data_IF_901018478063
#
_entry.id   IF_901018478063
#
_cell.length_a   1.000
_cell.length_b   1.000
_cell.length_c   1.000
_cell.angle_alpha   90.00
_cell.angle_beta   90.00
_cell.angle_gamma   90.00
#
_symmetry.space_group_name_H-M   'P 1'
#
loop_
_entity.id
_entity.type
_entity.pdbx_description
1 polymer ?
#
# COMPACT_ATOMS: atom_id res chain seq x y z
N UNK A 1 18.32 -67.11 26.13
CA UNK A 1 17.74 -67.18 24.55
C UNK A 1 16.30 -66.72 24.74
N UNK A 2 15.24 -67.09 25.71
CA UNK A 2 14.22 -66.57 25.65
C UNK A 2 13.75 -65.07 26.40
N UNK A 3 14.68 -64.43 26.34
CA UNK A 3 14.75 -63.88 27.46
C UNK A 3 15.11 -62.02 26.23
N UNK A 4 16.43 -62.10 25.54
CA UNK A 4 16.88 -61.02 24.59
C UNK A 4 15.50 -61.49 23.35
N UNK A 5 14.75 -62.65 23.14
CA UNK A 5 13.70 -62.31 22.15
C UNK A 5 12.47 -61.42 22.53
N UNK A 6 12.45 -61.78 23.68
CA UNK A 6 11.19 -60.65 24.34
C UNK A 6 11.64 -59.22 23.97
N UNK A 7 12.98 -58.86 24.43
CA UNK A 7 13.35 -57.03 24.54
C UNK A 7 13.41 -56.93 23.06
N UNK A 8 13.93 -57.64 21.89
CA UNK A 8 13.68 -57.33 20.45
C UNK A 8 12.33 -57.47 19.70
N UNK A 9 11.21 -58.40 20.15
CA UNK A 9 9.67 -58.11 20.20
C UNK A 9 9.20 -56.62 20.35
N UNK A 10 9.90 -56.54 21.46
CA UNK A 10 8.77 -55.15 22.57
C UNK A 10 9.29 -54.14 21.78
N UNK A 11 10.59 -54.09 20.85
CA UNK A 11 11.36 -53.16 20.34
C UNK A 11 11.26 -52.62 19.07
N UNK A 12 10.77 -54.06 18.24
CA UNK A 12 9.83 -54.14 17.23
C UNK A 12 8.59 -53.58 16.98
N UNK A 13 7.68 -53.83 18.18
CA UNK A 13 6.55 -53.37 18.34
C UNK A 13 6.20 -52.20 18.52
N UNK A 14 7.51 -51.59 19.66
CA UNK A 14 7.33 -49.87 19.75
C UNK A 14 7.82 -49.17 18.32
N UNK A 15 8.89 -50.08 17.61
CA UNK A 15 9.07 -49.30 16.01
C UNK A 15 7.77 -49.49 14.99
N UNK A 16 7.06 -50.41 15.36
CA UNK A 16 5.52 -50.59 14.46
C UNK A 16 4.53 -49.34 15.25
N UNK A 17 4.66 -49.17 16.20
CA UNK A 17 3.71 -48.33 16.84
C UNK A 17 4.41 -46.64 16.57
N UNK A 18 5.46 -46.56 16.26
CA UNK A 18 6.18 -45.50 16.04
C UNK A 18 5.91 -45.02 14.26
N UNK A 19 5.46 -45.99 13.55
CA UNK A 19 5.70 -45.66 12.06
C UNK A 19 4.08 -45.46 11.62
N UNK A 20 3.28 -45.32 12.32
CA UNK A 20 1.97 -44.59 11.53
C UNK A 20 1.14 -43.57 12.51
N UNK A 21 1.90 -42.33 12.80
CA UNK A 21 1.43 -41.05 12.63
C UNK A 21 0.66 -40.60 11.47
N UNK A 22 -0.21 -41.05 10.91
CA UNK A 22 -0.91 -40.75 10.05
C UNK A 22 -1.67 -39.35 10.49
N UNK A 23 -1.11 -38.55 10.17
CA UNK A 23 -1.33 -36.94 10.14
C UNK A 23 -2.95 -37.14 9.83
N UNK A 24 -3.94 -36.79 10.25
CA UNK A 24 -5.25 -37.32 9.95
C UNK A 24 -5.60 -36.05 9.01
N UNK A 25 -5.36 -36.33 7.81
CA UNK A 25 -6.18 -35.13 6.63
C UNK A 25 -7.00 -34.09 7.14
N UNK A 26 -6.67 -33.12 7.15
CA UNK A 26 -7.74 -31.90 8.15
C UNK A 26 -9.12 -31.99 6.51
N UNK A 27 -10.28 -32.13 7.68
CA UNK A 27 -11.50 -32.51 6.16
C UNK A 27 -11.83 -31.14 5.27
N UNK A 28 -10.65 -30.26 5.36
CA UNK A 28 -11.15 -29.46 4.26
C UNK A 28 -9.42 -29.35 3.43
N UNK A 29 -8.72 -30.39 3.44
CA UNK A 29 -7.27 -30.40 3.23
C UNK A 29 -7.71 -30.24 1.33
N UNK A 30 -8.95 -30.57 1.23
CA UNK A 30 -9.25 -30.81 -0.54
C UNK A 30 -9.50 -29.33 -0.98
N UNK A 31 -10.56 -28.53 -0.52
CA UNK A 31 -10.51 -27.52 -0.44
C UNK A 31 -9.21 -26.27 -0.64
N UNK A 32 -8.49 -26.47 0.22
CA UNK A 32 -6.98 -26.11 0.30
C UNK A 32 -5.97 -25.88 -1.10
N UNK A 33 -6.35 -27.41 -1.16
CA UNK A 33 -5.38 -28.04 -2.52
C UNK A 33 -5.94 -27.30 -3.43
N UNK A 34 -7.42 -27.46 -3.86
CA UNK A 34 -8.23 -26.60 -5.00
C UNK A 34 -7.70 -25.31 -5.19
N UNK A 35 -8.00 -24.58 -4.11
CA UNK A 35 -7.34 -22.83 -3.87
C UNK A 35 -5.75 -22.54 -4.29
N UNK A 36 -5.01 -23.77 -4.22
CA UNK A 36 -3.62 -23.77 -4.35
C UNK A 36 -3.33 -23.74 -6.14
N UNK A 37 -4.14 -24.92 -6.83
CA UNK A 37 -4.09 -25.73 -7.54
C UNK A 37 -4.33 -24.23 -8.78
N UNK A 38 -5.92 -23.53 -8.07
CA UNK A 38 -6.44 -22.67 -9.26
C UNK A 38 -5.14 -21.44 -9.32
N UNK A 39 -4.84 -21.11 -7.84
CA UNK A 39 -3.86 -19.91 -7.67
C UNK A 39 -3.06 -20.30 -8.56
N UNK A 40 -2.57 -21.26 -9.22
CA UNK A 40 -1.08 -21.81 -9.77
C UNK A 40 -0.91 -21.64 -11.33
N UNK A 41 -2.49 -22.39 -11.74
CA UNK A 41 -2.30 -22.48 -12.78
C UNK A 41 -3.55 -21.52 -13.41
N UNK A 42 -4.03 -20.58 -12.87
CA UNK A 42 -5.07 -19.35 -13.25
C UNK A 42 -6.46 -20.07 -13.55
N UNK A 43 -6.63 -21.47 -13.36
CA UNK A 43 -7.89 -22.46 -13.63
C UNK A 43 -9.21 -22.23 -12.58
N UNK A 44 -9.96 -21.30 -12.49
CA UNK A 44 -10.73 -20.98 -11.66
C UNK A 44 -11.95 -22.24 -11.60
N UNK A 45 -11.75 -23.07 -12.46
CA UNK A 45 -12.81 -24.00 -12.65
C UNK A 45 -12.36 -25.40 -11.65
N UNK A 46 -11.29 -25.60 -11.07
CA UNK A 46 -10.33 -26.54 -10.46
C UNK A 46 -11.04 -25.95 -8.52
N UNK A 47 -11.67 -24.24 -8.65
CA UNK A 47 -11.65 -23.73 -7.15
C UNK A 47 -13.14 -23.66 -7.01
N UNK A 48 -14.09 -23.52 -8.22
CA UNK A 48 -15.44 -23.40 -8.10
C UNK A 48 -16.29 -24.33 -7.56
N UNK A 49 -15.85 -25.56 -7.54
CA UNK A 49 -16.55 -26.44 -7.03
C UNK A 49 -16.46 -26.82 -5.17
N UNK A 50 -15.44 -26.14 -4.87
CA UNK A 50 -15.13 -25.89 -3.57
C UNK A 50 -16.07 -24.82 -2.76
N UNK A 51 -15.98 -23.38 -3.00
CA UNK A 51 -16.99 -22.58 -3.21
C UNK A 51 -18.24 -22.44 -2.87
N UNK A 52 -18.62 -22.20 -1.24
CA UNK A 52 -19.86 -21.96 -1.00
C UNK A 52 -20.70 -20.82 -2.07
N UNK A 53 -22.67 -20.96 -1.76
CA UNK A 53 -22.88 -19.69 -2.95
C UNK A 53 -22.76 -18.19 -2.80
N UNK A 54 -22.25 -18.11 -1.61
CA UNK A 54 -22.14 -16.76 -1.36
C UNK A 54 -20.41 -16.58 -1.57
N UNK A 55 -19.56 -17.12 -1.65
CA UNK A 55 -18.56 -16.73 -2.55
C UNK A 55 -18.45 -16.63 -3.94
N UNK A 56 -19.28 -17.86 -4.41
CA UNK A 56 -19.21 -18.19 -5.84
C UNK A 56 -19.71 -16.34 -6.13
N UNK A 57 -20.32 -16.04 -5.61
CA UNK A 57 -21.10 -14.75 -6.04
C UNK A 57 -19.91 -13.39 -6.08
N UNK A 58 -19.57 -13.59 -4.76
CA UNK A 58 -18.32 -12.60 -4.04
C UNK A 58 -17.16 -12.55 -4.78
N UNK A 59 -17.04 -14.08 -5.50
CA UNK A 59 -15.44 -14.40 -5.70
C UNK A 59 -15.58 -15.55 -6.94
N UNK A 60 -16.39 -15.14 -8.39
CA UNK A 60 -16.35 -15.13 -9.33
C UNK A 60 -15.11 -15.50 -10.13
N UNK A 61 -15.20 -15.71 -11.76
CA UNK A 61 -14.27 -16.02 -12.34
C UNK A 61 -13.18 -14.79 -12.49
N UNK A 62 -14.14 -13.44 -12.96
CA UNK A 62 -13.55 -12.80 -12.86
C UNK A 62 -12.71 -11.30 -11.42
N UNK A 63 -13.38 -12.05 -10.48
CA UNK A 63 -12.82 -11.46 -9.32
C UNK A 63 -11.44 -12.40 -8.66
N UNK A 64 -11.47 -13.64 -9.23
CA UNK A 64 -10.53 -15.06 -8.95
C UNK A 64 -9.37 -14.03 -9.83
N UNK A 65 -9.68 -13.98 -11.49
CA UNK A 65 -8.52 -13.88 -12.17
C UNK A 65 -7.67 -12.38 -12.00
N UNK A 66 -8.80 -11.18 -11.15
CA UNK A 66 -8.15 -10.05 -11.13
C UNK A 66 -7.34 -10.34 -9.66
N UNK A 67 -7.66 -11.26 -8.53
CA UNK A 67 -7.39 -11.31 -7.17
C UNK A 67 -5.68 -11.86 -7.70
N UNK A 68 -5.72 -13.12 -8.71
CA UNK A 68 -4.28 -13.69 -8.78
C UNK A 68 -3.48 -12.96 -10.09
N UNK A 69 -4.06 -12.57 -10.47
CA UNK A 69 -2.85 -11.07 -11.07
C UNK A 69 -2.15 -10.13 -10.45
N UNK A 70 -3.26 -9.86 -9.24
CA UNK A 70 -3.03 -9.04 -8.12
C UNK A 70 -1.66 -9.51 -7.22
N UNK A 71 -1.82 -10.78 -7.07
CA UNK A 71 -0.95 -11.51 -6.34
C UNK A 71 0.77 -11.46 -7.28
N UNK A 72 0.24 -12.29 -8.55
CA UNK A 72 1.66 -12.62 -9.54
C UNK A 72 2.11 -10.98 -9.94
N UNK A 73 1.66 -9.86 -10.40
CA UNK A 73 2.03 -9.28 -10.78
C UNK A 73 3.00 -8.45 -9.49
N UNK A 74 3.04 -8.80 -7.86
CA UNK A 74 3.29 -7.59 -7.12
C UNK A 74 4.61 -8.80 -6.85
N UNK A 75 3.89 -10.21 -6.54
CA UNK A 75 4.80 -11.44 -5.76
C UNK A 75 5.50 -12.08 -6.79
N UNK A 76 5.71 -12.03 -8.23
CA UNK A 76 6.10 -13.32 -9.06
C UNK A 76 5.04 -14.25 -8.95
N UNK A 77 5.94 -15.25 -9.67
CA UNK A 77 4.85 -16.36 -10.04
C UNK A 77 4.53 -17.80 -8.80
N UNK A 78 3.48 -18.17 -8.24
CA UNK A 78 3.69 -18.64 -7.01
C UNK A 78 4.34 -19.87 -7.26
N UNK A 79 4.82 -21.12 -6.42
CA UNK A 79 6.15 -21.86 -6.38
C UNK A 79 5.59 -22.88 -5.10
N UNK A 80 4.44 -22.75 -4.07
CA UNK A 80 4.24 -23.78 -3.04
C UNK A 80 3.42 -23.32 -2.61
N UNK A 81 2.91 -23.74 -1.09
CA UNK A 81 2.00 -23.21 -0.27
C UNK A 81 2.50 -24.38 0.99
N UNK A 82 2.33 -24.00 2.64
CA UNK A 82 2.68 -24.70 4.04
C UNK A 82 1.53 -24.29 4.43
N UNK A 83 0.96 -25.31 5.23
CA UNK A 83 0.47 -25.31 6.37
C UNK A 83 0.88 -24.67 7.74
N UNK A 84 -0.02 -23.02 7.90
CA UNK A 84 0.93 -22.88 9.33
C UNK A 84 0.09 -22.95 10.61
N UNK A 85 -1.64 -22.75 10.50
CA UNK A 85 -1.59 -22.67 11.88
C UNK A 85 -3.58 -22.90 11.64
N UNK A 86 -4.04 -23.67 12.53
CA UNK A 86 -5.83 -23.46 12.61
C UNK A 86 -6.61 -22.87 13.80
N UNK A 87 -7.71 -21.73 13.42
CA UNK A 87 -8.21 -21.50 14.37
C UNK A 87 -9.57 -21.93 14.41
N UNK A 88 -10.62 -21.43 15.00
CA UNK A 88 -12.10 -21.61 15.27
C UNK A 88 -12.37 -20.33 15.52
N UNK A 89 -13.92 -20.07 14.81
CA UNK A 89 -14.53 -18.62 15.04
C UNK A 89 -16.27 -19.01 14.65
N UNK A 90 -16.87 -19.57 15.63
CA UNK A 90 -18.07 -20.04 15.97
C UNK A 90 -18.22 -20.99 14.87
N UNK A 91 -18.96 -21.67 14.14
CA UNK A 91 -18.98 -22.45 13.10
C UNK A 91 -18.13 -22.38 12.37
N UNK A 92 -17.05 -21.58 11.98
CA UNK A 92 -16.04 -21.14 10.75
C UNK A 92 -14.97 -21.88 11.37
N UNK A 93 -14.32 -22.75 10.54
CA UNK A 93 -12.52 -23.16 10.44
C UNK A 93 -11.98 -22.17 9.90
N UNK A 94 -11.02 -21.63 10.37
CA UNK A 94 -9.78 -20.54 9.72
C UNK A 94 -8.56 -21.56 9.71
N UNK A 95 -8.06 -21.70 8.35
CA UNK A 95 -7.03 -22.30 8.11
C UNK A 95 -5.85 -21.31 7.36
N UNK A 96 -5.00 -21.13 7.98
CA UNK A 96 -3.61 -20.11 7.85
C UNK A 96 -2.65 -20.66 6.91
N UNK A 97 -2.19 -20.69 5.49
CA UNK A 97 -1.24 -21.17 4.49
C UNK A 97 -0.46 -19.96 4.31
N UNK A 98 0.98 -20.24 4.48
CA UNK A 98 2.01 -19.63 3.61
C UNK A 98 1.70 -19.66 1.76
N UNK A 99 1.49 -19.11 1.50
CA UNK A 99 1.36 -19.05 -0.58
C UNK A 99 3.32 -18.68 -0.54
N UNK A 100 4.12 -19.29 -0.79
CA UNK A 100 5.20 -19.07 -1.10
C UNK A 100 5.45 -18.38 -2.96
N UNK A 101 5.68 -17.06 -2.78
CA UNK A 101 5.84 -16.77 -4.26
C UNK A 101 7.05 -16.04 -4.52
N UNK A 102 7.55 -16.04 -5.59
CA UNK A 102 9.38 -15.84 -6.32
C UNK A 102 9.51 -14.75 -5.07
N UNK A 103 8.65 -13.62 -4.99
CA UNK A 103 9.54 -12.22 -4.19
C UNK A 103 8.78 -12.18 -2.95
N UNK A 104 7.77 -12.90 -2.37
CA UNK A 104 7.20 -12.86 -0.89
C UNK A 104 6.65 -14.23 -0.77
N UNK A 105 6.50 -14.80 0.88
CA UNK A 105 5.64 -15.13 1.22
C UNK A 105 4.41 -15.13 1.90
N UNK A 106 3.17 -15.16 1.49
CA UNK A 106 2.17 -14.42 1.56
C UNK A 106 1.31 -15.35 2.48
N UNK A 107 0.31 -15.21 3.79
CA UNK A 107 -0.22 -15.91 4.56
C UNK A 107 -1.22 -15.41 4.20
N UNK A 108 -2.35 -16.51 3.24
CA UNK A 108 -3.75 -16.56 3.19
C UNK A 108 -4.69 -17.40 4.26
N UNK A 109 -5.22 -16.54 4.96
CA UNK A 109 -6.08 -16.81 5.95
C UNK A 109 -7.71 -17.14 5.04
N UNK A 110 -7.64 -18.87 5.13
CA UNK A 110 -8.73 -19.20 4.63
C UNK A 110 -9.97 -20.17 5.49
N UNK A 111 -11.40 -19.60 5.22
CA UNK A 111 -12.73 -19.66 5.80
C UNK A 111 -13.25 -20.65 5.28
N UNK A 112 -13.28 -21.86 6.39
CA UNK A 112 -14.14 -22.91 5.58
C UNK A 112 -15.24 -23.28 7.02
N UNK A 113 -16.45 -23.41 5.76
CA UNK A 113 -17.70 -23.80 6.23
C UNK A 113 -17.84 -25.03 6.21
N UNK A 114 -18.79 -26.17 6.70
CA UNK A 114 -19.25 -27.45 6.20
C UNK A 114 -20.78 -27.00 5.74
N UNK A 115 -20.65 -27.43 4.59
CA UNK A 115 -22.04 -27.71 3.66
C UNK A 115 -22.19 -28.82 3.26
N UNK A 116 -23.40 -29.62 3.62
CA UNK A 116 -23.66 -30.72 3.04
C UNK A 116 -22.61 -32.19 3.53
N UNK A 117 -22.07 -31.70 4.64
CA UNK A 117 -20.72 -32.54 4.78
C UNK A 117 -19.54 -32.45 4.17
N UNK A 118 -19.25 -31.48 3.53
CA UNK A 118 -18.27 -30.92 2.65
C UNK A 118 -18.08 -29.53 3.31
N UNK A 119 -16.41 -29.75 3.80
CA UNK A 119 -15.57 -28.34 4.02
C UNK A 119 -15.75 -27.11 2.21
N UNK A 120 -16.57 -26.32 2.60
CA UNK A 120 -16.21 -25.49 1.19
C UNK A 120 -15.18 -24.13 1.69
N UNK A 121 -15.15 -23.34 0.50
CA UNK A 121 -14.15 -21.82 1.21
C UNK A 121 -15.16 -20.72 1.13
N UNK A 122 -16.03 -20.55 2.56
CA UNK A 122 -16.75 -19.13 2.88
C UNK A 122 -16.16 -18.08 2.20
N UNK A 123 -14.70 -17.67 2.45
CA UNK A 123 -14.25 -16.46 2.46
C UNK A 123 -12.62 -16.79 2.40
N UNK A 124 -11.72 -16.11 1.73
CA UNK A 124 -10.11 -15.84 1.81
C UNK A 124 -9.86 -14.20 1.76
N UNK A 125 -8.49 -14.58 2.78
CA UNK A 125 -8.21 -12.84 3.29
C UNK A 125 -6.50 -13.01 3.18
N UNK A 126 -5.99 -11.83 3.34
CA UNK A 126 -4.88 -11.38 2.89
C UNK A 126 -4.12 -11.08 4.22
N UNK A 127 -3.95 -12.23 5.13
CA UNK A 127 -3.26 -12.29 6.76
C UNK A 127 -2.09 -11.72 6.98
N UNK A 128 -1.14 -11.97 6.06
CA UNK A 128 0.18 -11.36 6.02
C UNK A 128 1.36 -11.42 5.03
N UNK A 129 1.82 -10.64 4.46
CA UNK A 129 2.74 -10.52 3.21
C UNK A 129 4.51 -10.56 4.01
N UNK A 130 4.97 -11.47 3.83
CA UNK A 130 6.60 -11.23 4.09
C UNK A 130 7.36 -11.78 2.89
N UNK A 131 8.16 -10.32 2.51
CA UNK A 131 8.98 -10.06 1.44
C UNK A 131 10.09 -11.47 1.38
N UNK A 132 10.25 -11.72 0.14
CA UNK A 132 11.52 -13.23 0.19
C UNK A 132 13.44 -12.41 -0.17
N UNK A 133 13.10 -10.30 -0.68
CA UNK A 133 13.89 -9.55 -0.98
C UNK A 133 15.20 -9.82 0.51
N UNK A 134 15.91 -10.66 0.66
CA UNK A 134 17.36 -10.31 1.20
C UNK A 134 18.04 -8.88 1.01
N UNK A 135 17.61 -7.84 1.27
CA UNK A 135 18.33 -6.59 1.45
C UNK A 135 18.09 -4.97 0.87
N UNK A 136 16.64 -5.36 1.70
CA UNK A 136 15.61 -3.42 1.71
C UNK A 136 16.27 -3.18 3.14
N UNK A 137 15.65 -2.07 3.09
CA UNK A 137 15.66 -1.26 4.00
C UNK A 137 14.93 -1.57 4.78
N UNK A 138 14.18 -1.96 6.40
CA UNK A 138 12.91 -1.76 7.13
C UNK A 138 12.31 -0.82 6.78
N UNK A 139 11.00 -0.47 6.43
CA UNK A 139 10.15 0.72 6.47
C UNK A 139 10.73 1.74 6.75
N UNK A 140 10.81 1.81 8.40
CA UNK A 140 11.32 2.10 9.51
C UNK A 140 12.35 3.34 9.36
N UNK A 141 13.27 2.69 8.99
CA UNK A 141 14.36 3.19 8.43
C UNK A 141 14.23 4.11 6.94
N UNK A 142 13.52 3.00 6.07
CA UNK A 142 13.47 3.88 4.88
C UNK A 142 12.61 4.78 4.38
N UNK A 143 11.54 5.24 5.70
CA UNK A 143 11.35 6.51 6.32
C UNK A 143 11.93 7.93 6.02
N UNK A 144 13.43 7.25 6.41
CA UNK A 144 14.05 9.09 6.76
C UNK A 144 14.86 9.21 5.49
N UNK A 145 14.77 8.30 4.49
CA UNK A 145 15.33 9.17 3.16
C UNK A 145 14.05 10.08 2.33
N UNK A 146 13.20 9.99 2.45
CA UNK A 146 12.07 11.23 2.04
C UNK A 146 12.37 12.29 3.05
N UNK A 147 12.17 12.21 4.57
CA UNK A 147 12.51 13.37 5.06
C UNK A 147 14.12 14.00 4.69
N UNK A 148 15.25 13.71 4.89
CA UNK A 148 16.29 13.69 4.35
C UNK A 148 15.84 14.77 3.21
N UNK A 149 15.35 14.41 2.22
CA UNK A 149 14.94 15.24 1.06
C UNK A 149 14.66 16.31 1.52
N UNK A 150 13.33 16.67 1.93
CA UNK A 150 12.97 18.04 2.67
C UNK A 150 14.00 18.64 3.02
N UNK A 151 15.07 17.92 4.19
CA UNK A 151 15.49 18.82 4.81
C UNK A 151 16.97 19.40 3.95
N UNK A 152 17.19 18.64 3.14
CA UNK A 152 18.43 19.09 1.67
C UNK A 152 17.83 20.06 1.16
N UNK A 153 16.76 20.42 1.13
CA UNK A 153 15.93 21.76 -0.04
C UNK A 153 15.71 22.84 0.93
N UNK A 154 15.48 22.35 2.33
CA UNK A 154 15.82 23.66 3.51
C UNK A 154 17.58 23.86 3.68
N UNK A 155 18.42 23.40 3.42
CA UNK A 155 20.00 23.29 3.55
C UNK A 155 20.32 23.94 2.34
N UNK A 156 19.93 23.64 1.31
CA UNK A 156 19.94 24.31 0.15
C UNK A 156 19.63 26.18 0.31
N UNK A 157 18.90 26.37 0.46
CA UNK A 157 18.29 28.10 0.33
C UNK A 157 19.36 28.01 1.81
N UNK A 158 19.48 28.14 2.48
CA UNK A 158 20.59 28.06 3.53
C UNK A 158 21.63 28.22 2.96
N UNK A 159 22.71 27.50 2.38
CA UNK A 159 23.74 27.76 1.60
C UNK A 159 23.60 29.04 0.67
N UNK A 160 22.64 29.31 -0.11
CA UNK A 160 22.26 30.29 -1.09
C UNK A 160 22.45 31.31 -0.12
N UNK A 161 22.65 31.43 1.11
CA UNK A 161 22.51 32.85 1.83
C UNK A 161 20.99 33.13 2.50
N UNK A 162 20.14 32.60 2.21
CA UNK A 162 18.94 33.38 2.97
C UNK A 162 18.91 32.73 4.05
N UNK A 163 18.61 33.65 5.26
CA UNK A 163 18.36 33.46 6.83
C UNK A 163 17.25 32.96 6.97
N UNK A 164 17.49 31.55 8.14
CA UNK A 164 15.57 30.70 7.71
C UNK A 164 14.69 31.86 8.36
N UNK A 165 13.21 31.85 8.19
CA UNK A 165 12.48 31.77 8.73
C UNK A 165 11.50 31.15 9.12
N UNK A 166 11.44 30.92 10.75
CA UNK A 166 10.86 29.87 11.70
C UNK A 166 9.58 30.10 11.68
N UNK A 167 8.57 30.98 11.06
CA UNK A 167 7.61 31.36 12.05
C UNK A 167 6.85 31.54 10.31
N UNK A 168 7.22 31.54 9.36
CA UNK A 168 6.93 31.22 7.46
C UNK A 168 7.14 29.71 7.56
N UNK A 169 8.18 28.69 7.81
CA UNK A 169 8.26 27.68 7.50
C UNK A 169 7.14 26.62 8.59
N UNK A 170 6.74 26.85 9.92
CA UNK A 170 5.85 26.16 10.15
C UNK A 170 4.35 26.26 9.84
N UNK A 171 4.25 28.05 9.45
CA UNK A 171 2.97 28.47 8.53
C UNK A 171 2.77 26.97 7.55
N UNK A 172 3.83 27.18 6.94
CA UNK A 172 3.80 26.13 5.48
C UNK A 172 3.51 25.06 6.06
N UNK A 173 4.02 24.13 6.96
CA UNK A 173 4.29 22.83 7.31
C UNK A 173 2.60 22.98 7.94
N UNK A 174 2.19 23.58 8.58
CA UNK A 174 0.57 23.83 9.00
C UNK A 174 -0.16 23.79 7.62
N UNK A 175 -0.20 24.59 6.71
CA UNK A 175 -0.97 24.12 5.73
C UNK A 175 -0.68 22.89 5.04
N UNK A 176 0.33 22.32 4.85
CA UNK A 176 -0.07 20.58 4.47
C UNK A 176 -0.40 20.08 5.54
N UNK A 177 -1.07 19.65 6.96
CA UNK A 177 -2.17 19.20 8.02
C UNK A 177 -3.50 19.44 7.20
N UNK A 178 -3.34 21.15 6.80
CA UNK A 178 -5.11 21.53 6.35
C UNK A 178 -5.02 20.59 4.83
N UNK A 179 -4.00 20.59 4.04
CA UNK A 179 -4.13 19.51 3.43
C UNK A 179 -4.50 17.79 3.14
N UNK A 180 -3.87 17.56 4.34
CA UNK A 180 -3.68 16.27 4.42
C UNK A 180 -5.47 16.04 4.90
N UNK A 181 -6.38 16.94 5.57
CA UNK A 181 -7.42 16.18 6.16
C UNK A 181 -8.73 17.38 5.27
N UNK A 182 -8.45 18.11 4.66
CA UNK A 182 -9.57 18.89 4.05
C UNK A 182 -9.36 18.48 2.36
N UNK A 183 -8.22 18.08 1.44
CA UNK A 183 -8.35 17.98 0.42
C UNK A 183 -8.89 16.57 -0.02
N UNK A 184 -8.92 15.37 1.51
CA UNK A 184 -9.11 13.62 0.91
C UNK A 184 -10.34 14.23 0.52
N UNK A 185 -11.49 14.70 1.66
CA UNK A 185 -12.38 14.50 1.40
C UNK A 185 -13.05 14.79 0.40
N UNK A 186 -12.72 16.38 0.02
CA UNK A 186 -12.86 16.37 -1.51
C UNK A 186 -12.66 15.32 -3.02
N UNK A 187 -11.48 14.78 -2.61
CA UNK A 187 -10.95 14.11 -3.60
C UNK A 187 -11.96 12.93 -3.66
N UNK A 188 -12.27 12.47 -2.49
CA UNK A 188 -13.17 11.24 -2.13
C UNK A 188 -14.42 11.03 -2.54
N UNK A 189 -14.81 12.46 -2.27
CA UNK A 189 -16.55 12.56 -3.00
C UNK A 189 -16.80 12.32 -4.24
N UNK A 190 -16.53 12.34 -5.61
CA UNK A 190 -16.60 11.71 -6.71
C UNK A 190 -17.08 10.38 -6.36
N UNK A 191 -15.65 9.64 -6.20
CA UNK A 191 -15.53 8.36 -6.20
C UNK A 191 -16.75 7.57 -5.28
N UNK A 192 -16.34 8.04 -3.74
CA UNK A 192 -18.10 7.98 -3.26
C UNK A 192 -19.41 7.56 -3.58
N UNK A 193 -19.45 9.23 -4.34
CA UNK A 193 -20.51 9.27 -4.96
C UNK A 193 -21.19 8.10 -6.80
N UNK A 194 -19.83 7.43 -6.97
CA UNK A 194 -19.87 6.19 -7.57
C UNK A 194 -19.84 5.04 -7.39
N UNK A 195 -19.84 5.10 -6.26
CA UNK A 195 -19.63 3.63 -5.50
C UNK A 195 -18.22 3.10 -5.71
N UNK A 196 -17.32 3.64 -5.15
CA UNK A 196 -15.72 3.79 -5.49
C UNK A 196 -15.34 3.22 -3.76
N UNK A 197 -15.17 2.24 -3.33
CA UNK A 197 -15.04 2.37 -1.92
C UNK A 197 -13.08 2.12 -1.59
N UNK A 198 -12.40 1.84 -2.66
CA UNK A 198 -11.41 0.99 -2.91
C UNK A 198 -10.90 1.07 -4.15
N UNK A 199 -8.99 0.98 -3.76
CA UNK A 199 -8.55 0.85 -5.23
C UNK A 199 -9.04 -0.03 -5.91
N UNK A 200 -8.99 -1.14 -5.62
CA UNK A 200 -9.69 -2.28 -6.21
C UNK A 200 -10.66 -1.64 -6.98
N UNK A 201 -11.92 -1.19 -6.80
CA UNK A 201 -12.84 -0.49 -7.58
C UNK A 201 -12.68 -0.11 -8.50
N UNK A 202 -11.51 0.95 -8.12
CA UNK A 202 -10.90 1.68 -9.39
C UNK A 202 -10.20 1.07 -10.72
N UNK A 203 -8.86 0.43 -9.97
CA UNK A 203 -8.56 -1.24 -11.08
C UNK A 203 -10.34 -1.69 -12.11
N UNK A 204 -10.60 -2.05 -11.38
CA UNK A 204 -11.83 -3.17 -12.08
C UNK A 204 -12.90 -2.09 -12.90
N UNK A 205 -13.07 -1.00 -12.69
CA UNK A 205 -13.13 -0.31 -14.18
C UNK A 205 -12.24 0.00 -15.42
N UNK A 206 -11.12 -0.63 -15.37
CA UNK A 206 -10.34 -0.76 -16.27
C UNK A 206 -9.32 0.63 -16.37
N UNK A 207 -8.56 0.80 -17.39
CA UNK A 207 -7.07 1.43 -17.49
C UNK A 207 -7.93 3.08 -17.75
N UNK A 208 -8.78 2.81 -18.73
CA UNK A 208 -9.38 4.47 -18.71
C UNK A 208 -10.12 5.11 -17.68
N UNK A 209 -10.67 4.47 -16.51
CA UNK A 209 -11.26 5.18 -15.61
C UNK A 209 -9.85 5.28 -14.54
N UNK A 210 -8.61 4.46 -14.74
CA UNK A 210 -7.63 4.77 -13.57
C UNK A 210 -6.96 6.25 -13.82
N UNK A 211 -6.55 6.13 -15.36
CA UNK A 211 -6.39 7.42 -15.92
C UNK A 211 -6.93 8.86 -15.28
N UNK A 212 -8.68 8.50 -15.89
CA UNK A 212 -9.24 9.81 -15.13
C UNK A 212 -9.20 9.59 -13.31
N UNK A 213 -9.54 9.01 -12.78
CA UNK A 213 -9.27 9.24 -11.78
C UNK A 213 -7.88 9.28 -11.22
N UNK A 214 -6.78 8.97 -11.47
CA UNK A 214 -5.55 10.09 -11.46
C UNK A 214 -4.93 11.48 -11.97
N UNK A 215 -5.82 11.94 -12.81
CA UNK A 215 -6.14 13.10 -13.49
C UNK A 215 -7.19 13.90 -12.30
N UNK A 216 -8.27 13.42 -11.73
CA UNK A 216 -9.00 13.99 -10.91
C UNK A 216 -8.51 14.19 -9.95
N UNK A 217 -7.65 13.27 -9.00
CA UNK A 217 -6.87 13.35 -8.11
C UNK A 217 -5.98 14.51 -7.85
N UNK A 218 -4.69 14.46 -9.26
CA UNK A 218 -4.02 15.24 -9.40
C UNK A 218 -4.56 16.87 -9.62
N UNK A 219 -5.32 16.91 -10.55
CA UNK A 219 -6.00 18.55 -10.43
C UNK A 219 -6.77 19.04 -9.16
N UNK A 220 -7.23 18.08 -8.99
CA UNK A 220 -7.84 18.61 -6.94
C UNK A 220 -7.01 19.14 -6.41
N UNK A 221 -5.43 18.02 -5.95
CA UNK A 221 -4.33 18.44 -5.37
C UNK A 221 -3.88 19.86 -6.17
N UNK A 222 -3.55 20.10 -7.32
CA UNK A 222 -3.27 21.27 -7.99
C UNK A 222 -4.00 22.64 -7.17
N UNK A 223 -5.12 22.49 -7.57
CA UNK A 223 -6.23 23.45 -7.42
C UNK A 223 -6.31 23.65 -5.98
N UNK A 224 -6.30 22.84 -4.85
CA UNK A 224 -6.07 23.03 -3.66
C UNK A 224 -5.44 23.68 -3.26
N UNK A 225 -3.69 22.93 -3.06
CA UNK A 225 -2.38 23.11 -2.37
C UNK A 225 -2.07 24.68 -3.16
N UNK A 226 -2.21 25.09 -4.24
CA UNK A 226 -1.66 26.32 -4.81
C UNK A 226 -2.69 27.22 -4.65
N UNK A 227 -4.43 26.62 -4.57
CA UNK A 227 -5.39 28.31 -3.73
C UNK A 227 -4.71 28.33 -2.31
N UNK A 228 -4.69 27.60 -2.03
CA UNK A 228 -4.38 27.64 -0.40
C UNK A 228 -3.42 28.94 0.03
N UNK A 229 -2.08 27.93 -0.48
CA UNK A 229 -0.89 28.77 -0.73
C UNK A 229 -1.17 30.29 -1.33
N UNK A 230 -1.46 30.50 -2.34
CA UNK A 230 -1.93 31.33 -2.63
C UNK A 230 -2.98 32.92 -1.78
N UNK A 231 -3.86 32.27 -1.35
CA UNK A 231 -4.55 32.47 0.09
C UNK A 231 -3.18 33.47 0.95
N UNK A 232 -2.53 32.14 1.82
CA UNK A 232 -1.46 33.16 2.31
C UNK A 232 -0.02 33.80 1.84
N UNK A 233 0.41 33.73 0.69
CA UNK A 233 1.41 34.04 0.36
C UNK A 233 1.16 35.67 -0.79
N UNK A 234 0.11 35.81 -0.71
CA UNK A 234 -0.56 36.97 -1.79
C UNK A 234 0.33 38.43 -1.36
N UNK A 235 0.08 38.47 -0.24
CA UNK A 235 0.85 39.82 0.45
C UNK A 235 2.06 39.74 1.09
N UNK A 236 2.51 38.86 0.99
CA UNK A 236 3.77 38.77 1.76
C UNK A 236 4.94 39.20 1.32
N UNK A 237 6.16 39.27 1.70
CA UNK A 237 7.38 39.67 1.03
C UNK A 237 8.31 38.21 -0.08
N UNK A 238 8.94 38.02 -0.84
CA UNK A 238 9.50 36.94 -1.79
C UNK A 238 9.96 36.03 -0.72
N UNK A 239 10.86 36.34 0.47
CA UNK A 239 11.74 35.83 1.28
C UNK A 239 10.36 34.90 2.10
N UNK A 240 9.54 35.69 2.71
CA UNK A 240 8.72 35.11 3.72
C UNK A 240 7.85 34.08 2.81
N UNK A 241 7.50 34.58 1.34
CA UNK A 241 6.61 33.52 0.51
C UNK A 241 7.51 32.18 0.21
N UNK A 242 8.40 32.50 0.05
CA UNK A 242 9.78 31.21 -0.13
C UNK A 242 9.66 30.36 1.31
N UNK A 243 9.83 31.10 2.30
CA UNK A 243 9.92 29.79 3.45
C UNK A 243 8.46 29.62 3.98
N UNK A 244 7.39 29.90 3.79
CA UNK A 244 6.02 29.34 3.42
C UNK A 244 6.43 28.11 2.49
N UNK A 245 6.62 28.09 1.41
CA UNK A 245 6.29 26.89 0.18
C UNK A 245 7.59 25.91 0.88
N UNK A 246 8.52 25.67 1.10
CA UNK A 246 9.73 25.49 2.23
C UNK A 246 9.21 24.71 3.32
N UNK A 247 8.83 25.48 3.94
CA UNK A 247 7.48 24.84 5.28
C UNK A 247 6.55 23.66 4.25
N UNK A 248 5.94 24.49 3.72
CA UNK A 248 5.43 23.07 3.10
C UNK A 248 5.92 21.97 2.36
N UNK A 249 6.75 22.01 1.78
CA UNK A 249 7.55 20.28 0.78
C UNK A 249 8.15 20.15 2.11
N UNK A 250 8.64 20.73 3.25
CA UNK A 250 8.69 20.12 4.47
C UNK A 250 8.20 19.36 4.82
N UNK A 251 6.98 19.68 5.35
CA UNK A 251 5.29 19.06 5.94
C UNK A 251 5.57 18.00 5.12
N UNK A 252 5.19 17.87 3.52
CA UNK A 252 5.08 16.63 3.02
C UNK A 252 6.24 15.81 2.93
N UNK A 253 7.20 16.00 2.94
CA UNK A 253 8.20 15.53 3.22
C UNK A 253 8.22 14.26 4.60
N UNK A 254 7.74 14.92 5.61
CA UNK A 254 7.86 14.71 6.65
C UNK A 254 6.54 13.19 7.17
N UNK A 255 5.24 14.11 6.85
CA UNK A 255 3.86 13.38 7.46
C UNK A 255 3.58 12.39 6.16
N UNK A 256 3.88 12.56 5.43
CA UNK A 256 3.15 11.56 4.19
C UNK A 256 3.86 10.43 4.35
N UNK A 257 5.55 10.45 4.33
CA UNK A 257 6.26 8.73 4.83
C UNK A 257 5.79 8.27 6.19
N UNK A 258 5.62 9.16 7.22
CA UNK A 258 5.30 8.53 8.48
C UNK A 258 3.66 8.01 8.68
N UNK A 259 2.75 8.72 7.78
CA UNK A 259 1.65 8.43 7.66
C UNK A 259 1.57 6.78 7.16
N UNK A 260 2.53 6.59 6.22
CA UNK A 260 2.63 5.35 5.20
C UNK A 260 2.88 4.50 6.37
N UNK A 261 3.22 4.44 7.38
CA UNK A 261 4.59 3.91 7.93
C UNK A 261 3.34 3.48 9.33
N UNK A 262 2.40 4.31 9.74
CA UNK A 262 1.41 3.90 10.09
C UNK A 262 0.64 2.97 9.68
N UNK A 263 -0.11 3.22 8.69
CA UNK A 263 -0.75 2.16 7.92
C UNK A 263 0.01 1.48 7.83
N UNK A 264 1.04 1.11 7.40
CA UNK A 264 1.34 -0.34 6.91
C UNK A 264 1.42 -0.59 8.06
N UNK A 265 2.09 -0.46 9.36
CA UNK A 265 1.91 -1.27 10.69
C UNK A 265 0.67 -1.57 11.03
N UNK A 266 -0.67 -0.83 10.75
CA UNK A 266 -1.91 -1.19 11.20
C UNK A 266 -2.43 -2.49 10.62
N UNK A 267 -1.97 -2.59 9.08
CA UNK A 267 -1.95 -3.42 8.29
C UNK A 267 -1.38 -4.83 8.33
N UNK A 268 -0.26 -4.95 9.82
CA UNK A 268 0.43 -6.07 10.31
C UNK A 268 1.46 -6.56 8.85
N UNK A 269 2.24 -5.58 8.43
CA UNK A 269 2.87 -5.46 7.04
C UNK A 269 4.01 -5.20 7.94
N UNK A 270 5.27 -5.55 7.59
CA UNK A 270 6.74 -5.07 8.17
C UNK A 270 7.41 -5.20 6.81
N UNK A 271 6.94 -4.12 5.28
CA UNK A 271 7.69 -4.12 4.46
C UNK A 271 9.06 -3.68 4.26
N UNK A 272 9.97 -4.40 3.47
CA UNK A 272 11.43 -3.75 3.25
C UNK A 272 10.98 -2.72 2.24
N UNK A 273 11.89 -1.83 2.01
CA UNK A 273 11.82 -0.91 0.64
C UNK A 273 13.24 -1.07 0.29
N UNK A 274 13.47 -1.35 -0.89
CA UNK A 274 14.91 -1.54 -1.79
C UNK A 274 15.15 0.12 -1.40
N UNK A 275 16.93 0.50 -1.14
CA UNK A 275 17.46 1.33 -1.20
C UNK A 275 17.49 1.95 -2.22
N UNK A 276 17.13 1.72 -3.55
CA UNK A 276 17.07 2.59 -4.84
C UNK A 276 15.79 3.61 -4.83
N UNK A 277 14.78 2.42 -4.16
CA UNK A 277 13.39 3.34 -4.40
C UNK A 277 13.32 4.30 -3.16
N UNK A 278 14.07 3.86 -2.10
CA UNK A 278 14.47 4.94 -1.08
C UNK A 278 14.83 5.69 -1.15
N UNK A 279 16.38 6.07 -2.18
CA UNK A 279 16.94 6.80 -2.60
C UNK A 279 16.05 7.75 -3.93
N UNK A 280 15.19 7.53 -4.43
CA UNK A 280 14.56 8.33 -5.39
C UNK A 280 13.49 8.99 -4.99
N UNK A 281 12.74 8.59 -3.69
CA UNK A 281 11.71 9.00 -2.45
C UNK A 281 12.57 10.45 -2.25
N UNK A 282 13.81 10.09 -1.90
CA UNK A 282 14.51 11.17 -1.17
C UNK A 282 14.51 12.23 -2.28
N UNK A 283 15.07 11.72 -3.27
CA UNK A 283 15.47 12.78 -4.84
C UNK A 283 13.55 13.44 -4.78
N UNK A 284 12.83 12.48 -5.07
CA UNK A 284 11.59 13.15 -5.05
C UNK A 284 10.76 14.27 -4.27
N UNK A 285 10.90 14.12 -2.91
CA UNK A 285 11.01 14.60 -1.84
C UNK A 285 11.94 16.39 -1.56
N UNK A 286 13.10 16.07 -1.99
CA UNK A 286 13.80 17.47 -2.25
C UNK A 286 13.10 18.40 -3.68
N UNK A 287 12.93 17.52 -4.46
CA UNK A 287 12.47 18.34 -6.28
C UNK A 287 11.23 19.28 -5.85
N UNK A 288 10.79 18.15 -4.60
CA UNK A 288 8.84 18.63 -4.31
C UNK A 288 9.27 19.57 -3.14
N UNK A 289 10.17 19.83 -2.76
CA UNK A 289 9.79 20.70 -1.69
C UNK A 289 10.79 22.33 -2.16
N UNK A 290 11.30 21.89 -3.70
CA UNK A 290 12.20 22.71 -3.81
C UNK A 290 10.50 23.67 -5.05
N UNK A 291 9.84 22.80 -5.69
CA UNK A 291 8.48 23.14 -6.22
C UNK A 291 7.44 24.26 -5.62
N UNK A 292 7.31 23.96 -3.96
CA UNK A 292 6.40 24.38 -3.21
C UNK A 292 7.37 25.73 -2.67
N UNK A 293 8.60 26.28 -2.91
CA UNK A 293 9.47 27.25 -2.56
C UNK A 293 9.25 28.04 -3.70
N UNK A 294 9.55 27.24 -4.88
CA UNK A 294 9.27 28.36 -6.19
C UNK A 294 7.80 28.83 -6.49
N UNK A 295 6.83 27.94 -6.56
CA UNK A 295 5.68 28.39 -6.46
C UNK A 295 5.14 29.41 -5.68
N UNK A 296 5.45 29.32 -4.67
CA UNK A 296 5.27 30.68 -3.65
C UNK A 296 5.52 32.03 -3.92
N UNK A 297 6.81 31.56 -4.30
CA UNK A 297 7.73 33.21 -4.70
C UNK A 297 7.00 33.73 -6.04
N UNK A 298 6.52 32.49 -7.09
CA UNK A 298 5.79 33.37 -8.74
C UNK A 298 4.53 33.62 -7.54
N UNK A 299 3.73 32.99 -7.11
CA UNK A 299 2.48 33.72 -6.34
C UNK A 299 2.28 34.78 -5.94
N UNK A 300 3.44 35.13 -4.84
CA UNK A 300 3.44 36.45 -4.05
C UNK A 300 4.41 37.23 -5.28
N UNK A 301 5.12 36.92 -6.36
CA UNK A 301 5.62 38.09 -7.23
C UNK A 301 4.49 38.30 -8.19
N UNK A 302 3.49 37.49 -8.81
CA UNK A 302 2.74 37.15 -9.69
C UNK A 302 1.54 38.57 -8.84
N UNK A 303 0.78 38.33 -7.81
CA UNK A 303 0.30 39.15 -6.77
C UNK A 303 0.48 40.81 -7.20
N UNK A 304 1.71 40.93 -6.70
CA UNK A 304 2.33 42.52 -6.29
C UNK A 304 2.41 42.80 -7.99
N UNK A 305 2.33 42.05 -8.84
CA UNK A 305 2.51 42.60 -10.24
C UNK A 305 1.08 42.85 -11.10
N UNK A 306 0.32 42.30 -10.21
CA UNK A 306 -1.71 42.11 -11.06
C UNK A 306 -1.88 41.34 -11.51
N UNK A 307 -1.52 40.14 -11.49
CA UNK A 307 -1.28 38.93 -13.10
C UNK A 307 -1.52 37.73 -11.56
N UNK A 308 -1.97 37.96 -10.48
CA UNK A 308 -1.76 36.46 -9.61
C UNK A 308 -2.79 36.11 -9.94
N UNK A 309 -3.74 35.95 -10.28
CA UNK A 309 -4.87 34.98 -10.65
C UNK A 309 -4.93 33.96 -11.97
N UNK A 310 -3.76 34.92 -13.00
CA UNK A 310 -3.30 33.80 -14.00
C UNK A 310 -2.31 33.12 -13.57
N UNK A 311 -1.48 33.35 -12.61
CA UNK A 311 -0.31 32.56 -12.06
C UNK A 311 -0.92 31.30 -11.23
N UNK A 312 -1.48 31.82 -10.36
CA UNK A 312 -2.56 30.59 -9.66
C UNK A 312 -2.81 30.03 -10.62
N UNK A 313 -3.98 30.45 -11.43
CA UNK A 313 -4.33 29.32 -12.80
C UNK A 313 -3.25 28.09 -13.30
N UNK A 314 -2.24 28.67 -13.63
CA UNK A 314 -1.24 28.16 -14.39
C UNK A 314 -0.18 27.39 -13.06
N UNK A 315 -0.30 27.67 -12.37
CA UNK A 315 0.51 26.73 -11.40
C UNK A 315 -0.25 25.48 -10.81
N UNK A 316 -1.89 25.85 -10.72
CA UNK A 316 -2.39 24.73 -10.32
C UNK A 316 -2.45 23.64 -11.35
N UNK A 317 -2.80 24.01 -12.37
CA UNK A 317 -3.04 23.36 -13.17
C UNK A 317 -1.43 22.47 -13.51
N UNK A 318 0.01 23.15 -13.62
CA UNK A 318 1.09 22.69 -13.37
C UNK A 318 1.25 21.77 -12.60
N UNK A 319 1.01 21.93 -11.61
CA UNK A 319 0.59 20.96 -10.54
C UNK A 319 -0.30 19.76 -10.22
N UNK A 320 -1.11 20.28 -10.61
CA UNK A 320 -2.21 19.23 -11.21
C UNK A 320 -1.48 17.80 -11.71
N UNK A 321 -0.69 18.60 -12.85
CA UNK A 321 -0.43 17.53 -13.73
C UNK A 321 0.55 16.40 -13.35
N UNK A 322 1.76 17.60 -12.42
CA UNK A 322 2.78 16.64 -11.69
C UNK A 322 1.71 15.40 -10.82
N UNK A 323 1.24 15.85 -10.08
CA UNK A 323 0.62 15.13 -9.42
C UNK A 323 -0.51 14.07 -9.77
N UNK A 324 -0.63 13.97 -10.90
CA UNK A 324 -1.58 13.15 -11.82
C UNK A 324 -0.60 12.20 -12.13
N UNK A 325 0.66 11.91 -11.96
CA UNK A 325 1.44 10.85 -12.64
C UNK A 325 2.10 10.51 -11.41
N UNK A 326 1.90 10.78 -10.52
CA UNK A 326 2.18 10.70 -9.23
C UNK A 326 1.29 9.57 -8.60
N UNK A 327 -0.02 9.88 -8.63
CA UNK A 327 -1.69 9.33 -8.22
C UNK A 327 -1.61 8.09 -9.56
N UNK A 328 -0.83 8.22 -10.79
CA UNK A 328 -0.87 6.80 -11.37
C UNK A 328 0.04 5.98 -11.42
N UNK A 329 0.93 6.19 -10.28
CA UNK A 329 1.76 5.20 -10.39
C UNK A 329 1.42 4.63 -8.55
N UNK A 330 0.61 5.19 -7.71
CA UNK A 330 0.26 4.75 -6.30
C UNK A 330 -1.11 3.59 -7.01
#
# INVERSE_FOLDING_TARGET
>A
MVMEMKRWVLFLMMILILGNFVLAEKPYEETAKATFNALKTGDYSILEPYLDDAMKKAFDEKGFKGFRENLVSKYGPLQSYEFVKEGKAGEFILGYYDFKFEKADVTLRMVFKEVNGKYKLSGLWIDKVSWKEEGGLPLALAVIFPILGGILALITFYALGFKLRGAELILGFFLVVITLFVQNPIQQAPFLALGVKSNSDVLARGASFVVLASIWLGFVAGFFQEGLKYIFVRNKTLRAALFIGVGFGLGEAILIPLLQLVQSMALGSAPHQALVISLLSMGERYLAALFHAGTTIVLAYAYKNGFGRKALLSLSIAHGVVDSFAAHYQ
#
